data_IF_349615979685
#
_entry.id   IF_349615979685
#
_cell.length_a   1.000
_cell.length_b   1.000
_cell.length_c   1.000
_cell.angle_alpha   90.00
_cell.angle_beta   90.00
_cell.angle_gamma   90.00
#
_symmetry.space_group_name_H-M   'P 1'
#
loop_
_entity.id
_entity.type
_entity.pdbx_description
1 polymer ?
#
# COMPACT_ATOMS: atom_id res chain seq x y z
N UNK A 1 33.22 -37.39 -18.46
CA UNK A 1 31.59 -38.08 -18.50
C UNK A 1 30.96 -36.66 -17.49
N UNK A 2 29.89 -36.17 -18.30
CA UNK A 2 29.24 -35.88 -18.90
C UNK A 2 28.61 -34.62 -19.42
N UNK A 3 28.82 -34.20 -20.66
CA UNK A 3 28.24 -33.19 -21.84
C UNK A 3 26.64 -33.55 -21.65
N UNK A 4 26.07 -33.13 -20.77
CA UNK A 4 24.66 -32.98 -21.16
C UNK A 4 23.94 -32.51 -20.25
N UNK A 5 23.53 -31.03 -20.19
CA UNK A 5 22.19 -30.46 -21.22
C UNK A 5 22.50 -29.00 -21.16
N UNK A 6 22.35 -28.53 -22.12
CA UNK A 6 22.64 -27.36 -22.82
C UNK A 6 21.68 -27.34 -24.07
N UNK A 7 20.34 -26.21 -24.06
CA UNK A 7 19.39 -25.91 -24.97
C UNK A 7 18.03 -26.22 -25.40
N UNK A 8 16.74 -26.15 -25.02
CA UNK A 8 15.63 -25.84 -25.11
C UNK A 8 15.26 -24.76 -24.27
N UNK A 9 14.55 -23.11 -24.88
CA UNK A 9 13.39 -22.85 -25.85
C UNK A 9 13.98 -21.44 -26.49
N UNK A 10 14.34 -22.02 -28.36
CA UNK A 10 14.42 -20.77 -28.97
C UNK A 10 13.48 -21.26 -30.06
N UNK A 11 12.26 -20.67 -30.37
CA UNK A 11 11.22 -20.34 -31.46
C UNK A 11 9.74 -20.20 -30.96
N UNK A 12 9.68 -19.19 -31.26
CA UNK A 12 8.07 -18.45 -31.29
C UNK A 12 7.49 -17.50 -31.64
N UNK A 13 7.97 -17.25 -33.33
CA UNK A 13 7.11 -16.20 -34.06
C UNK A 13 6.22 -17.12 -34.92
N UNK A 14 5.27 -16.21 -35.27
CA UNK A 14 4.51 -15.97 -36.29
C UNK A 14 2.79 -16.70 -35.97
N UNK A 15 1.98 -15.50 -35.76
CA UNK A 15 0.48 -15.92 -36.39
C UNK A 15 -0.04 -14.58 -36.87
N UNK A 16 -0.68 -14.97 -38.08
CA UNK A 16 -1.05 -14.06 -39.07
C UNK A 16 -2.43 -13.79 -38.51
N UNK A 17 -2.18 -12.65 -38.80
CA UNK A 17 -4.32 -12.12 -39.04
C UNK A 17 -4.53 -12.12 -40.55
N UNK A 18 -5.83 -11.92 -40.27
CA UNK A 18 -6.39 -11.25 -41.84
C UNK A 18 -7.39 -10.37 -41.29
N UNK A 19 -7.22 -9.31 -42.48
CA UNK A 19 -8.19 -7.95 -42.93
C UNK A 19 -9.10 -7.89 -42.34
N UNK A 20 -9.88 -6.74 -42.32
CA UNK A 20 -11.33 -6.31 -42.58
C UNK A 20 -12.11 -6.19 -43.93
N UNK A 21 -13.27 -6.45 -43.78
CA UNK A 21 -14.53 -5.27 -45.06
C UNK A 21 -15.32 -4.75 -44.04
N UNK A 22 -15.52 -3.33 -44.71
CA UNK A 22 -16.66 -2.10 -44.68
C UNK A 22 -17.88 -2.16 -44.82
N UNK A 23 -18.72 -1.72 -44.04
CA UNK A 23 -19.76 -1.24 -44.35
C UNK A 23 -20.93 -2.05 -44.68
N UNK A 24 -21.96 -1.46 -43.85
CA UNK A 24 -23.49 -1.03 -44.87
C UNK A 24 -24.44 -0.43 -43.95
N UNK A 25 -24.94 0.47 -44.37
CA UNK A 25 -26.11 1.34 -43.38
C UNK A 25 -27.55 1.15 -43.57
N UNK A 26 -27.93 1.13 -42.17
CA UNK A 26 -29.57 1.12 -42.05
C UNK A 26 -29.78 2.22 -41.47
N UNK A 27 -30.83 2.93 -41.66
CA UNK A 27 -31.76 4.16 -40.91
C UNK A 27 -32.73 3.24 -40.99
N UNK A 28 -33.66 3.71 -39.54
CA UNK A 28 -34.97 3.23 -39.41
C UNK A 28 -35.42 4.50 -38.13
N UNK A 29 -35.75 5.26 -38.38
CA UNK A 29 -36.53 6.08 -37.27
C UNK A 29 -37.97 5.49 -36.87
N UNK A 30 -38.29 5.62 -35.84
CA UNK A 30 -39.50 6.71 -35.41
C UNK A 30 -39.95 6.37 -33.58
N UNK A 31 -39.97 7.00 -32.86
CA UNK A 31 -40.46 8.30 -32.30
C UNK A 31 -39.36 8.40 -30.42
N UNK A 32 -39.68 9.72 -30.56
CA UNK A 32 -39.09 10.10 -28.93
C UNK A 32 -40.47 9.76 -28.35
N UNK A 33 -40.43 9.62 -26.87
CA UNK A 33 -41.35 10.01 -25.65
C UNK A 33 -40.62 9.94 -23.96
N UNK A 34 -39.95 11.41 -23.76
CA UNK A 34 -40.00 11.50 -22.51
C UNK A 34 -39.69 10.76 -21.21
N UNK A 35 -38.80 10.67 -20.02
CA UNK A 35 -38.90 10.75 -19.04
C UNK A 35 -37.41 10.25 -18.58
N UNK A 36 -37.50 11.20 -17.43
CA UNK A 36 -36.09 10.61 -16.36
C UNK A 36 -34.40 10.90 -16.29
N UNK A 37 -34.30 11.59 -15.90
CA UNK A 37 -33.12 11.82 -14.97
C UNK A 37 -31.27 11.46 -15.55
N UNK A 38 -30.79 12.70 -15.81
CA UNK A 38 -29.40 12.63 -16.02
C UNK A 38 -28.61 12.68 -14.98
N UNK A 39 -27.80 11.44 -14.49
CA UNK A 39 -26.88 11.25 -13.82
C UNK A 39 -25.56 12.51 -13.65
N UNK A 40 -26.31 13.48 -12.52
CA UNK A 40 -24.70 14.42 -12.66
C UNK A 40 -23.91 13.96 -11.81
N UNK A 41 -22.95 13.42 -12.76
CA UNK A 41 -21.65 13.12 -12.69
C UNK A 41 -20.53 14.70 -11.81
N UNK A 42 -21.14 14.86 -10.44
CA UNK A 42 -20.75 16.07 -10.05
C UNK A 42 -19.60 14.85 -8.58
N UNK A 43 -18.77 14.66 -8.89
CA UNK A 43 -17.64 14.14 -7.91
C UNK A 43 -17.24 15.17 -6.81
N UNK A 44 -17.97 15.32 -5.24
CA UNK A 44 -18.13 16.14 -4.59
C UNK A 44 -16.67 16.08 -3.93
N UNK A 45 -15.60 16.64 -4.32
CA UNK A 45 -14.31 17.14 -3.95
C UNK A 45 -14.93 18.11 -2.71
N UNK A 46 -14.26 17.35 -1.61
CA UNK A 46 -13.58 18.81 -0.34
C UNK A 46 -15.04 18.86 0.99
N UNK A 47 -15.81 17.24 0.79
CA UNK A 47 -16.72 18.10 2.20
C UNK A 47 -15.98 17.63 3.49
N UNK A 48 -15.71 18.73 4.25
CA UNK A 48 -15.28 18.72 5.68
C UNK A 48 -15.70 17.54 6.24
N UNK A 49 -15.18 16.36 6.57
CA UNK A 49 -15.80 15.52 7.55
C UNK A 49 -16.78 16.04 8.81
N UNK A 50 -17.66 15.51 9.10
CA UNK A 50 -18.73 15.55 9.82
C UNK A 50 -18.22 14.76 11.60
N UNK A 51 -18.65 14.91 12.55
CA UNK A 51 -18.62 13.69 13.50
C UNK A 51 -19.43 12.25 13.42
N UNK A 52 -20.42 12.72 12.73
CA UNK A 52 -21.03 11.55 12.03
C UNK A 52 -19.95 10.69 11.01
N UNK A 53 -19.54 11.13 10.51
CA UNK A 53 -18.67 10.63 9.43
C UNK A 53 -17.56 9.62 10.29
N UNK A 54 -16.96 10.05 10.92
CA UNK A 54 -15.83 9.76 11.72
C UNK A 54 -16.27 8.60 12.52
N UNK A 55 -17.95 8.11 13.18
CA UNK A 55 -18.52 7.42 13.64
C UNK A 55 -18.68 6.58 12.72
N UNK A 56 -19.22 6.92 11.37
CA UNK A 56 -19.70 5.87 10.07
C UNK A 56 -18.12 4.95 10.25
N UNK A 57 -17.04 5.69 9.62
CA UNK A 57 -16.00 5.64 9.29
C UNK A 57 -15.25 4.65 10.45
N UNK A 58 -15.51 4.60 11.13
CA UNK A 58 -14.70 3.95 12.68
C UNK A 58 -15.41 2.65 12.65
N UNK A 59 -16.86 2.72 12.74
CA UNK A 59 -17.95 1.20 12.61
C UNK A 59 -17.52 0.92 11.76
N UNK A 60 -17.19 1.33 10.24
CA UNK A 60 -16.83 0.12 9.24
C UNK A 60 -15.18 -0.20 8.95
N UNK A 61 -14.33 0.18 9.85
CA UNK A 61 -13.40 -0.29 10.02
C UNK A 61 -13.36 -1.44 10.92
N UNK A 62 -13.65 -1.42 12.09
CA UNK A 62 -14.19 -2.19 13.01
C UNK A 62 -15.00 -3.45 11.92
N UNK A 63 -15.94 -3.58 11.61
CA UNK A 63 -16.56 -4.38 10.58
C UNK A 63 -15.88 -5.04 9.63
N UNK A 64 -15.36 -4.48 8.56
CA UNK A 64 -14.61 -4.51 7.62
C UNK A 64 -12.83 -5.58 8.29
N UNK A 65 -12.20 -5.47 8.99
CA UNK A 65 -11.69 -5.70 9.76
C UNK A 65 -11.92 -7.62 10.33
N UNK A 66 -13.21 -7.57 11.39
CA UNK A 66 -13.93 -8.73 11.45
C UNK A 66 -14.26 -9.56 10.48
N UNK A 67 -15.39 -9.04 9.35
CA UNK A 67 -16.23 -9.72 8.34
C UNK A 67 -15.71 -9.91 7.42
N UNK A 68 -14.79 -8.87 6.53
CA UNK A 68 -14.01 -8.89 5.57
C UNK A 68 -15.39 -8.12 4.50
N UNK A 69 -14.95 -7.62 3.54
CA UNK A 69 -15.91 -6.98 2.55
C UNK A 69 -17.31 -7.85 2.50
N UNK A 70 -17.39 -8.88 2.19
CA UNK A 70 -19.18 -9.56 1.82
C UNK A 70 -19.44 -9.68 2.93
N UNK A 71 -19.19 -9.76 4.45
CA UNK A 71 -20.25 -9.94 5.69
C UNK A 71 -20.44 -8.58 5.75
N UNK A 72 -20.07 -7.14 5.34
CA UNK A 72 -20.50 -6.10 5.71
C UNK A 72 -21.57 -5.75 4.87
N UNK A 73 -22.62 -5.19 5.37
CA UNK A 73 -23.63 -4.33 4.45
C UNK A 73 -23.72 -3.10 5.48
N UNK A 74 -24.50 -1.95 4.65
CA UNK A 74 -24.51 -0.37 5.23
C UNK A 74 -25.55 -0.23 6.37
N UNK A 75 -26.48 -1.15 6.61
CA UNK A 75 -27.40 -1.28 7.62
C UNK A 75 -26.67 -1.78 9.10
N UNK A 76 -25.73 -3.07 9.23
CA UNK A 76 -24.84 -2.86 10.15
C UNK A 76 -23.78 -1.95 10.27
N UNK A 77 -23.29 -1.12 9.62
CA UNK A 77 -22.56 -0.29 9.52
C UNK A 77 -23.02 1.03 10.30
N UNK A 78 -24.66 1.41 9.95
CA UNK A 78 -25.25 2.34 10.43
C UNK A 78 -25.37 2.19 11.98
N UNK A 79 -25.62 0.90 12.48
CA UNK A 79 -26.46 0.22 13.68
C UNK A 79 -24.65 0.47 14.30
N UNK A 80 -24.27 -0.05 14.33
CA UNK A 80 -22.41 0.15 14.82
C UNK A 80 -21.67 1.53 15.09
N UNK A 81 -22.16 2.41 13.70
CA UNK A 81 -21.75 3.52 14.03
C UNK A 81 -22.89 4.38 15.28
N UNK A 82 -24.42 3.78 15.03
CA UNK A 82 -25.50 4.46 16.28
C UNK A 82 -26.10 5.37 15.68
N UNK A 83 -26.47 5.46 14.33
CA UNK A 83 -26.64 6.29 13.38
C UNK A 83 -27.84 6.14 12.44
N UNK A 84 -28.89 6.64 11.73
CA UNK A 84 -29.50 6.38 10.80
C UNK A 84 -29.22 5.76 9.76
N UNK A 85 -29.69 4.59 8.90
CA UNK A 85 -29.30 3.78 7.72
C UNK A 85 -29.69 4.87 6.48
N UNK A 86 -30.48 5.83 6.53
CA UNK A 86 -30.93 6.92 5.76
C UNK A 86 -29.37 7.89 5.86
N UNK A 87 -28.45 7.79 7.09
CA UNK A 87 -28.02 8.88 7.37
C UNK A 87 -26.20 8.65 6.77
N UNK A 88 -26.30 7.34 6.75
CA UNK A 88 -25.27 6.15 5.79
C UNK A 88 -25.09 6.24 4.07
N UNK A 89 -26.59 6.01 3.99
CA UNK A 89 -26.89 6.31 2.66
C UNK A 89 -26.38 7.62 1.95
N UNK A 90 -27.19 8.80 2.78
CA UNK A 90 -26.69 9.77 2.34
C UNK A 90 -25.64 10.47 2.15
N UNK A 91 -24.84 10.01 3.35
CA UNK A 91 -23.25 10.61 3.25
C UNK A 91 -22.59 9.84 2.10
N UNK A 92 -22.47 8.23 2.19
CA UNK A 92 -21.48 7.48 1.61
C UNK A 92 -22.12 7.03 -0.33
N UNK A 93 -23.65 6.63 -0.06
CA UNK A 93 -24.85 6.32 -0.86
C UNK A 93 -23.93 4.51 -1.30
N UNK A 94 -22.81 4.23 -1.23
CA UNK A 94 -22.75 2.74 -1.56
C UNK A 94 -21.56 2.08 -0.11
N UNK A 95 -21.84 1.12 -0.22
CA UNK A 95 -20.68 -0.10 0.57
C UNK A 95 -19.06 -0.06 0.09
N UNK A 96 -19.02 0.39 -1.20
CA UNK A 96 -18.02 0.21 -2.03
C UNK A 96 -17.30 1.63 -1.82
N UNK A 97 -18.42 3.11 -1.28
CA UNK A 97 -17.85 4.36 -1.01
C UNK A 97 -17.23 4.44 0.55
N UNK A 98 -18.01 4.00 1.43
CA UNK A 98 -17.58 3.66 2.53
C UNK A 98 -16.71 2.67 3.08
N UNK A 99 -16.29 1.81 1.72
CA UNK A 99 -15.12 1.20 2.05
C UNK A 99 -13.59 1.70 1.52
N UNK A 100 -14.01 2.34 0.56
CA UNK A 100 -12.97 3.26 -0.25
C UNK A 100 -12.30 4.74 0.56
N UNK A 101 -13.45 5.54 1.19
CA UNK A 101 -13.06 6.34 2.63
C UNK A 101 -12.85 6.12 3.90
N UNK A 102 -13.00 4.84 4.69
CA UNK A 102 -12.61 4.08 5.36
C UNK A 102 -10.93 3.76 5.24
N UNK A 103 -10.63 3.18 3.96
CA UNK A 103 -9.15 3.09 3.37
C UNK A 103 -8.59 3.88 3.44
N UNK A 104 -9.21 5.04 2.80
CA UNK A 104 -8.42 6.38 2.92
C UNK A 104 -7.95 7.16 4.37
N UNK A 105 -9.25 7.35 5.34
CA UNK A 105 -9.02 7.29 6.06
C UNK A 105 -8.15 6.75 7.27
N UNK A 106 -7.87 5.61 6.92
CA UNK A 106 -7.42 4.67 8.16
C UNK A 106 -5.71 5.44 7.86
N UNK A 107 -5.11 5.40 6.52
CA UNK A 107 -3.69 5.96 5.56
C UNK A 107 -3.59 7.41 6.00
N UNK A 108 -4.78 8.26 6.36
CA UNK A 108 -4.49 9.64 6.62
C UNK A 108 -3.95 9.60 7.73
N UNK A 109 -5.19 8.97 8.73
CA UNK A 109 -4.49 8.77 10.20
C UNK A 109 -3.27 8.05 10.38
N UNK A 110 -2.58 7.33 9.60
CA UNK A 110 -0.80 6.44 9.36
C UNK A 110 0.13 8.12 8.82
N UNK A 111 -0.01 8.73 7.92
CA UNK A 111 0.51 9.61 7.24
C UNK A 111 0.74 10.82 8.16
N UNK A 112 -0.22 11.05 9.36
CA UNK A 112 0.01 12.01 9.96
C UNK A 112 1.33 12.71 10.63
N UNK A 113 1.30 13.75 11.19
CA UNK A 113 2.66 14.62 11.72
C UNK A 113 3.49 13.79 13.14
N UNK A 114 2.42 12.76 13.71
CA UNK A 114 2.88 12.17 15.01
C UNK A 114 3.13 11.09 14.95
N UNK A 115 3.68 10.44 13.73
CA UNK A 115 3.63 8.87 12.73
C UNK A 115 4.94 9.37 11.89
N UNK A 116 5.15 10.54 11.22
CA UNK A 116 6.41 10.44 10.43
C UNK A 116 7.44 9.31 10.90
N UNK A 117 7.39 8.02 9.82
CA UNK A 117 8.15 7.10 10.10
C UNK A 117 9.65 7.50 9.85
N UNK A 118 9.76 8.54 9.54
CA UNK A 118 11.10 9.56 9.12
C UNK A 118 11.58 10.61 9.61
N UNK A 119 12.34 10.59 10.70
CA UNK A 119 12.57 11.96 10.66
C UNK A 119 14.35 11.98 10.57
N UNK A 120 14.51 12.88 9.70
CA UNK A 120 15.88 12.71 8.96
C UNK A 120 16.88 14.01 9.36
N UNK A 121 17.18 13.61 10.62
CA UNK A 121 18.34 14.64 11.17
C UNK A 121 19.49 14.96 10.15
N UNK A 122 19.69 16.30 9.73
CA UNK A 122 21.19 16.43 9.47
C UNK A 122 22.14 16.16 9.97
N UNK A 123 22.25 16.46 11.12
CA UNK A 123 23.88 15.77 11.29
C UNK A 123 23.69 13.76 11.87
N UNK A 124 22.55 13.18 12.03
CA UNK A 124 22.74 12.22 11.86
C UNK A 124 23.55 11.19 10.92
N UNK A 125 24.30 10.02 10.83
CA UNK A 125 25.12 8.85 10.13
C UNK A 125 23.79 8.11 9.47
N UNK A 126 24.45 7.90 8.85
CA UNK A 126 23.25 6.63 7.99
C UNK A 126 22.88 5.50 8.43
N UNK A 127 23.25 4.70 9.41
CA UNK A 127 23.38 3.94 10.81
C UNK A 127 22.56 4.16 11.12
N UNK A 128 22.40 5.60 11.92
CA UNK A 128 21.38 5.98 12.63
C UNK A 128 19.47 6.40 11.70
N UNK A 129 19.96 6.96 10.61
CA UNK A 129 18.64 7.16 9.79
C UNK A 129 18.25 5.74 9.32
N UNK A 130 18.81 4.57 9.16
CA UNK A 130 18.73 3.45 8.54
C UNK A 130 17.59 2.41 9.62
N UNK A 131 18.59 2.30 11.04
CA UNK A 131 18.18 2.21 11.95
C UNK A 131 16.62 2.80 12.63
N UNK A 132 17.14 3.82 12.89
CA UNK A 132 15.99 4.81 13.07
C UNK A 132 14.62 4.19 12.06
N UNK A 133 14.58 4.11 10.99
CA UNK A 133 13.33 3.62 9.44
C UNK A 133 13.26 2.46 10.18
N UNK A 134 14.06 1.34 10.21
CA UNK A 134 13.71 -0.25 10.26
C UNK A 134 13.07 -0.21 11.51
N UNK A 135 13.20 0.39 13.00
CA UNK A 135 12.21 0.82 14.13
C UNK A 135 10.71 1.24 14.10
N UNK A 136 10.66 1.87 12.93
CA UNK A 136 9.33 2.24 13.07
C UNK A 136 8.49 1.77 11.97
N UNK A 137 9.29 1.09 11.04
CA UNK A 137 8.77 -0.10 10.54
C UNK A 137 8.00 -1.23 11.65
N UNK A 138 9.12 -1.73 12.34
CA UNK A 138 8.78 -2.31 13.46
C UNK A 138 7.72 -2.20 14.56
N UNK A 139 8.07 -0.67 14.53
CA UNK A 139 6.50 -0.42 15.79
C UNK A 139 5.26 -0.17 14.75
N UNK A 140 5.33 -0.21 13.50
CA UNK A 140 3.92 -0.23 12.75
C UNK A 140 3.27 -2.11 13.08
N UNK A 141 4.70 -2.39 12.56
CA UNK A 141 4.49 -4.23 12.32
C UNK A 141 3.80 -4.64 13.42
N UNK A 142 4.37 -4.14 15.26
CA UNK A 142 3.65 -4.73 16.24
C UNK A 142 2.20 -4.18 16.64
N UNK A 143 2.08 -2.81 16.18
CA UNK A 143 0.53 -2.25 16.02
C UNK A 143 -0.07 -3.15 15.37
N UNK A 144 -1.04 -4.06 15.92
CA UNK A 144 -2.41 -5.01 15.62
C UNK A 144 -3.18 -4.69 14.33
N UNK A 145 -3.61 -3.56 14.55
CA UNK A 145 -4.83 -2.78 13.75
C UNK A 145 -3.83 -2.80 12.23
N UNK A 146 -2.68 -2.34 11.83
CA UNK A 146 -1.83 -2.14 11.04
C UNK A 146 -1.52 -3.76 10.27
N UNK A 147 -1.22 -4.38 10.90
CA UNK A 147 -1.45 -5.97 10.35
C UNK A 147 -2.56 -6.37 9.98
N UNK A 148 -3.89 -6.02 10.57
CA UNK A 148 -5.02 -6.58 10.19
C UNK A 148 -5.39 -5.48 8.91
N UNK A 149 -5.05 -4.71 8.57
CA UNK A 149 -5.39 -3.78 7.20
C UNK A 149 -4.81 -4.42 6.61
N UNK A 150 -3.53 -4.94 6.91
CA UNK A 150 -2.57 -5.43 5.72
C UNK A 150 -3.10 -6.70 5.10
N UNK A 151 -3.67 -7.01 6.15
CA UNK A 151 -4.12 -8.64 5.84
C UNK A 151 -5.55 -8.94 5.18
N UNK A 152 -6.12 -7.41 5.46
CA UNK A 152 -7.12 -7.14 4.85
C UNK A 152 -7.14 -6.72 3.33
N UNK A 153 -6.20 -6.01 2.94
CA UNK A 153 -5.66 -5.44 1.76
C UNK A 153 -5.07 -6.95 0.31
N UNK A 154 -4.16 -7.77 1.07
CA UNK A 154 -4.02 -8.77 0.58
C UNK A 154 -4.90 -9.37 0.27
N UNK A 155 -5.77 -10.01 1.34
CA UNK A 155 -7.20 -10.94 0.93
C UNK A 155 -7.95 -10.17 -0.16
N UNK A 156 -8.64 -9.35 -0.44
CA UNK A 156 -9.21 -8.49 -1.15
C UNK A 156 -8.86 -7.96 -2.15
N UNK A 157 -7.48 -8.01 -2.64
CA UNK A 157 -6.98 -7.06 -3.65
C UNK A 157 -7.21 -8.01 -5.09
N UNK A 158 -7.15 -9.31 -5.16
CA UNK A 158 -7.68 -10.06 -6.22
C UNK A 158 -9.31 -9.84 -6.85
N UNK A 159 -10.23 -9.39 -5.42
CA UNK A 159 -11.15 -8.86 -5.95
C UNK A 159 -11.89 -7.82 -5.96
N UNK A 160 -11.14 -6.54 -5.49
CA UNK A 160 -11.31 -5.81 -5.42
C UNK A 160 -9.91 -4.72 -5.88
N UNK A 161 -9.36 -4.56 -7.07
CA UNK A 161 -7.99 -4.13 -7.68
C UNK A 161 -7.26 -2.68 -7.33
N UNK A 162 -8.57 -1.57 -7.31
CA UNK A 162 -8.34 -0.58 -6.37
C UNK A 162 -8.25 -0.60 -5.12
N UNK A 163 -7.95 -1.96 -4.24
CA UNK A 163 -7.66 -1.70 -2.87
C UNK A 163 -6.39 -1.63 -2.95
N UNK A 164 -5.66 -2.26 -3.81
CA UNK A 164 -4.00 -2.01 -3.64
C UNK A 164 -2.99 -0.94 -4.64
N UNK A 165 -3.91 -0.48 -5.41
CA UNK A 165 -4.04 0.32 -6.13
C UNK A 165 -3.68 1.65 -4.74
N UNK A 166 -4.79 1.99 -3.76
CA UNK A 166 -5.22 3.28 -2.76
C UNK A 166 -4.44 2.59 -1.57
N UNK A 167 -3.86 1.83 -1.48
CA UNK A 167 -2.87 1.01 -0.46
C UNK A 167 -1.29 1.44 -1.16
N UNK A 168 -1.34 1.51 -2.08
CA UNK A 168 0.15 1.66 -2.88
C UNK A 168 -0.20 3.48 -3.00
N UNK A 169 -0.64 4.42 -3.25
CA UNK A 169 -0.75 5.44 -3.28
C UNK A 169 -0.69 6.39 -2.00
N UNK A 170 -1.37 6.28 -1.38
CA UNK A 170 -1.77 6.72 0.17
C UNK A 170 -0.96 6.47 0.90
N UNK A 171 -0.88 5.40 1.43
CA UNK A 171 -0.01 4.20 2.31
C UNK A 171 1.99 4.22 2.32
N UNK A 172 1.83 2.69 1.18
CA UNK A 172 3.30 2.49 0.88
C UNK A 172 4.20 3.51 -0.05
N UNK A 173 3.77 4.35 -0.88
CA UNK A 173 4.62 5.04 -1.96
C UNK A 173 4.96 6.35 -0.72
N UNK A 174 4.37 7.28 -0.80
CA UNK A 174 4.27 7.95 0.19
C UNK A 174 5.97 7.83 1.13
N UNK A 175 5.99 6.54 2.11
CA UNK A 175 6.36 6.16 2.51
C UNK A 175 7.78 6.12 2.38
N UNK A 176 8.13 5.34 0.64
CA UNK A 176 8.97 4.90 -0.48
C UNK A 176 9.82 5.84 -0.23
N UNK A 177 8.77 6.95 -0.64
CA UNK A 177 9.30 8.36 -1.19
C UNK A 177 10.05 9.18 -0.16
N UNK A 178 9.27 9.67 0.82
CA UNK A 178 10.33 10.26 2.53
C UNK A 178 11.73 9.31 2.68
N UNK A 179 11.20 8.02 2.69
CA UNK A 179 12.57 7.44 3.09
C UNK A 179 13.72 7.44 2.13
N UNK A 180 13.13 7.39 0.73
CA UNK A 180 14.21 8.05 -0.38
C UNK A 180 15.14 9.54 -0.56
N UNK A 181 14.52 9.90 -0.20
CA UNK A 181 14.43 11.24 0.21
C UNK A 181 15.74 11.66 1.11
N UNK A 182 15.41 10.97 2.27
CA UNK A 182 16.62 11.12 3.49
C UNK A 182 17.55 10.52 3.38
N UNK A 183 17.43 9.37 2.26
CA UNK A 183 18.74 8.58 1.72
C UNK A 183 19.83 9.63 0.90
N UNK A 184 18.63 10.74 -0.02
CA UNK A 184 19.26 11.69 -0.94
C UNK A 184 19.42 12.73 -0.40
N UNK A 185 19.41 12.97 0.64
CA UNK A 185 20.07 13.62 2.11
C UNK A 185 21.44 12.90 2.62
N UNK A 186 21.37 11.85 2.71
CA UNK A 186 23.10 11.25 2.77
C UNK A 186 23.60 11.32 1.61
N UNK A 187 23.73 11.04 0.73
CA UNK A 187 23.82 10.95 -0.34
C UNK A 187 24.85 12.54 -0.92
N UNK A 188 23.92 13.21 -0.63
CA UNK A 188 24.24 14.59 -0.43
C UNK A 188 25.33 15.04 0.09
N UNK A 189 25.16 14.57 1.46
CA UNK A 189 26.29 14.73 2.78
C UNK A 189 28.02 13.69 2.54
N UNK A 190 27.87 13.11 1.64
CA UNK A 190 28.78 11.73 0.95
C UNK A 190 28.87 10.89 1.98
N UNK A 191 27.67 10.61 2.93
CA UNK A 191 27.32 9.49 4.01
C UNK A 191 27.18 8.47 3.02
N UNK A 192 26.16 8.42 2.31
CA UNK A 192 26.02 7.42 1.75
C UNK A 192 26.57 7.31 -0.02
N UNK A 193 26.78 6.15 -1.11
CA UNK A 193 27.04 6.05 -2.35
C UNK A 193 26.01 5.02 -2.71
N UNK A 194 24.87 5.90 -3.55
CA UNK A 194 23.94 5.51 -4.01
C UNK A 194 23.48 6.05 -5.15
N UNK A 195 22.81 5.42 -6.30
CA UNK A 195 23.05 6.20 -7.70
C UNK A 195 21.40 6.26 -8.07
N UNK A 196 20.84 5.15 -7.07
CA UNK A 196 18.74 5.03 -6.78
C UNK A 196 18.53 5.01 -5.97
N UNK A 197 18.17 6.08 -4.97
CA UNK A 197 17.98 5.63 -3.73
C UNK A 197 16.62 5.16 -3.50
N UNK A 198 15.96 5.56 -4.29
CA UNK A 198 14.24 4.94 -4.13
C UNK A 198 14.16 3.62 -4.72
N UNK A 199 15.11 2.85 -5.60
CA UNK A 199 15.42 1.90 -5.41
C UNK A 199 16.08 0.74 -4.05
N UNK A 200 16.98 1.96 -3.66
CA UNK A 200 17.92 1.57 -2.07
C UNK A 200 16.80 1.57 -1.44
N UNK A 201 15.76 2.25 -1.27
CA UNK A 201 15.05 2.62 0.27
C UNK A 201 13.86 1.03 -0.17
N UNK A 202 13.50 0.63 -1.11
CA UNK A 202 12.75 -0.31 -1.33
C UNK A 202 13.53 -2.10 -0.90
N UNK A 203 14.51 -1.82 -1.30
CA UNK A 203 15.41 -2.93 -1.15
C UNK A 203 15.31 -3.33 0.65
N UNK A 204 16.05 -2.27 1.29
CA UNK A 204 15.67 -2.27 2.64
C UNK A 204 14.83 -2.52 3.32
N UNK A 205 13.70 -2.05 2.79
CA UNK A 205 12.27 -1.86 3.67
C UNK A 205 12.05 -3.69 2.89
N UNK A 206 12.45 -4.50 1.77
CA UNK A 206 12.68 -5.71 1.95
C UNK A 206 12.97 -6.60 2.97
N UNK A 207 14.50 -6.19 3.22
CA UNK A 207 14.77 -7.25 4.13
C UNK A 207 14.38 -6.94 5.51
N UNK A 208 14.40 -5.85 5.52
CA UNK A 208 13.13 -5.64 6.85
C UNK A 208 11.70 -6.67 7.37
N UNK A 209 10.94 -5.97 5.81
CA UNK A 209 9.76 -6.62 6.04
C UNK A 209 9.33 -7.70 5.63
N UNK A 210 10.34 -8.75 5.45
CA UNK A 210 10.72 -10.31 5.47
C UNK A 210 10.17 -11.07 6.78
N UNK A 211 10.69 -10.33 7.43
CA UNK A 211 10.96 -11.33 9.16
C UNK A 211 10.03 -10.42 9.84
N UNK A 212 9.99 -9.03 10.21
CA UNK A 212 9.37 -7.91 10.74
C UNK A 212 7.32 -8.09 10.42
N UNK A 213 7.44 -7.92 9.20
CA UNK A 213 5.94 -7.48 9.00
C UNK A 213 5.43 -8.77 8.57
N UNK A 214 5.32 -9.47 7.06
CA UNK A 214 4.93 -10.95 6.48
C UNK A 214 4.28 -11.48 7.44
N UNK A 215 5.13 -12.32 8.46
CA UNK A 215 4.71 -12.93 9.67
C UNK A 215 3.58 -13.04 9.41
N UNK A 216 3.41 -11.41 10.72
CA UNK A 216 2.58 -10.96 11.06
C UNK A 216 1.26 -10.77 9.82
N UNK A 217 1.70 -10.39 8.85
CA UNK A 217 0.47 -10.51 7.62
C UNK A 217 -0.14 -11.64 7.46
N UNK A 218 0.60 -12.61 7.20
CA UNK A 218 0.30 -14.31 6.79
C UNK A 218 -0.30 -14.95 7.67
N UNK A 219 0.20 -14.17 9.10
CA UNK A 219 -0.60 -15.06 10.35
C UNK A 219 0.15 -16.38 10.96
N UNK A 220 1.44 -16.33 9.96
CA UNK A 220 2.32 -17.24 10.22
C UNK A 220 2.35 -17.18 12.64
N UNK A 221 2.40 -18.19 13.24
CA UNK A 221 3.11 -19.27 14.80
C UNK A 221 3.97 -17.83 14.74
N UNK A 222 4.46 -17.60 15.98
CA UNK A 222 5.77 -17.35 16.11
C UNK A 222 6.93 -18.39 16.49
N UNK A 223 6.77 -19.65 16.48
CA UNK A 223 7.44 -20.94 16.90
C UNK A 223 7.41 -21.34 15.49
N UNK A 224 6.73 -21.56 14.71
CA UNK A 224 6.87 -21.64 13.45
C UNK A 224 7.60 -20.98 12.44
N UNK A 225 8.00 -19.17 12.69
CA UNK A 225 8.38 -18.75 11.82
C UNK A 225 10.32 -18.55 12.05
N UNK A 226 10.36 -19.02 13.35
CA UNK A 226 11.84 -19.43 13.82
C UNK A 226 12.81 -18.17 13.45
N UNK A 227 11.79 -16.81 14.41
CA UNK A 227 12.07 -15.86 13.63
C UNK A 227 13.09 -15.07 14.71
N UNK A 228 14.42 -14.27 14.02
CA UNK A 228 15.30 -13.49 15.12
C UNK A 228 14.73 -12.09 15.65
N UNK A 229 14.95 -12.01 16.60
CA UNK A 229 14.69 -11.20 17.40
C UNK A 229 14.81 -9.87 16.54
N UNK A 230 14.25 -8.76 16.74
CA UNK A 230 13.95 -7.60 15.91
C UNK A 230 14.98 -6.75 15.86
N UNK A 231 15.92 -6.17 16.64
CA UNK A 231 16.94 -6.00 17.18
C UNK A 231 18.35 -6.46 15.93
N UNK A 232 18.62 -8.19 15.99
CA UNK A 232 19.16 -8.70 15.39
C UNK A 232 18.92 -8.24 13.82
N UNK A 233 17.54 -8.56 13.24
CA UNK A 233 16.70 -8.46 11.83
C UNK A 233 17.61 -6.95 11.17
N UNK A 234 17.54 -5.80 12.21
CA UNK A 234 17.40 -4.34 12.21
C UNK A 234 18.87 -4.25 11.77
N UNK A 235 19.88 -4.75 12.56
CA UNK A 235 21.38 -4.69 12.60
C UNK A 235 21.71 -5.20 11.45
N UNK A 236 21.12 -6.47 11.10
CA UNK A 236 21.87 -7.34 9.94
C UNK A 236 21.12 -6.75 8.53
N UNK A 237 20.26 -6.01 8.51
CA UNK A 237 19.72 -5.29 7.47
C UNK A 237 20.41 -4.20 7.23
N UNK A 238 20.68 -3.33 8.43
CA UNK A 238 21.50 -2.30 8.36
C UNK A 238 22.93 -2.36 7.53
N UNK A 239 23.57 -3.74 8.47
CA UNK A 239 25.11 -3.81 7.75
C UNK A 239 25.07 -4.59 6.39
N UNK A 240 23.79 -4.80 5.97
CA UNK A 240 23.79 -5.23 4.57
C UNK A 240 23.32 -4.47 3.33
N UNK A 241 22.78 -3.10 3.82
CA UNK A 241 22.88 -2.04 3.32
C UNK A 241 23.92 -1.23 2.97
N UNK A 242 25.05 -1.29 3.61
CA UNK A 242 25.90 0.10 4.54
C UNK A 242 26.91 -1.02 3.31
N UNK A 243 27.23 -2.30 3.63
CA UNK A 243 28.26 -3.20 2.53
C UNK A 243 27.85 -2.78 0.80
N UNK A 244 27.16 -2.33 0.91
CA UNK A 244 26.52 -2.09 -0.57
C UNK A 244 26.33 -1.04 -0.79
N UNK A 245 26.03 0.10 -0.07
CA UNK A 245 26.31 1.68 0.00
C UNK A 245 26.71 2.55 0.34
N UNK A 246 27.88 2.18 1.45
CA UNK A 246 28.69 3.07 2.55
C UNK A 246 29.71 3.64 1.46
N UNK A 247 30.13 4.89 2.00
CA UNK A 247 31.26 5.66 1.10
C UNK A 247 32.01 4.87 1.22
N UNK A 248 33.15 4.91 0.12
CA UNK A 248 34.47 4.15 0.28
C UNK A 248 35.38 4.76 1.76
N UNK A 249 35.79 3.26 1.83
CA UNK A 249 37.08 4.01 3.36
C UNK A 249 37.94 5.07 2.49
N UNK A 250 37.91 6.17 2.96
CA UNK A 250 39.11 7.14 2.68
C UNK A 250 40.53 6.15 3.00
N UNK A 251 41.09 4.80 2.49
CA UNK A 251 42.24 4.65 3.02
C UNK A 251 43.09 5.83 3.54
N UNK A 252 43.38 5.16 4.86
CA UNK A 252 44.52 6.20 5.44
C UNK A 252 45.78 5.54 4.62
N UNK A 253 46.29 6.45 3.68
CA UNK A 253 47.39 6.57 3.46
C UNK A 253 48.30 7.15 4.32
#
# INVERSE_FOLDING_TARGET
>A
MDASVRNHLSAARDVPGPRGRSASRERADVPEQAGANRPGTGQKAGRRRTASDEKILKAAKELFLADRYDGVTLDRVAERAGVSRQTVYNRFGSKETVFREMVRHHWSEFAGPDRRLVECDADASAEEVLRAFAWSMHRFATESEQIRFARLVVAESGRLPWIADEFYRIGKGPVVAAFAECLDGLVRAGRLRCPDTRLAARQFMGLVQEFLVWPGVMGFEEEVADRPPADVVIEEAVRTFLARYAPESQGSS
#
